data_IF_854197277574
#
_entry.id   IF_854197277574
#
_cell.length_a   1.000
_cell.length_b   1.000
_cell.length_c   1.000
_cell.angle_alpha   90.00
_cell.angle_beta   90.00
_cell.angle_gamma   90.00
#
_symmetry.space_group_name_H-M   'P 1'
#
loop_
_entity.id
_entity.type
_entity.pdbx_description
1 polymer ?
#
# COMPACT_ATOMS: atom_id res chain seq x y z
N UNK A 1 -9.79 -0.15 -19.42
CA UNK A 1 -11.05 0.23 -18.51
C UNK A 1 -10.42 0.30 -16.83
N UNK A 2 -11.32 1.40 -16.09
CA UNK A 2 -10.85 2.00 -15.07
C UNK A 2 -10.75 1.09 -14.24
N UNK A 3 -10.26 0.18 -13.51
CA UNK A 3 -10.85 -0.34 -11.97
C UNK A 3 -10.69 0.32 -11.19
N UNK A 4 -11.86 1.46 -10.99
CA UNK A 4 -11.60 2.00 -9.55
C UNK A 4 -12.05 0.35 -9.05
N UNK A 5 -11.17 0.28 -7.97
CA UNK A 5 -11.79 -0.27 -6.84
C UNK A 5 -12.48 0.40 -5.61
N UNK A 6 -14.12 0.76 -6.04
CA UNK A 6 -15.10 1.37 -5.28
C UNK A 6 -14.97 0.26 -4.10
N UNK A 7 -14.51 0.86 -2.70
CA UNK A 7 -14.84 -0.06 -1.70
C UNK A 7 -16.29 -0.17 -1.93
N UNK A 8 -16.56 -1.57 -1.69
CA UNK A 8 -17.56 -2.52 -2.01
C UNK A 8 -17.88 -2.32 -0.37
N UNK A 9 -19.25 -1.09 -0.11
CA UNK A 9 -20.31 -1.00 0.80
C UNK A 9 -20.77 -2.03 0.88
N UNK A 10 -20.83 -2.42 2.59
CA UNK A 10 -21.29 -3.93 2.85
C UNK A 10 -22.69 -4.27 2.76
N UNK A 11 -23.05 -4.84 2.13
CA UNK A 11 -24.83 -5.23 2.48
C UNK A 11 -25.20 -6.76 2.44
N UNK A 12 -24.26 -7.19 2.45
CA UNK A 12 -24.72 -9.18 3.25
C UNK A 12 -23.44 -9.94 3.69
N UNK A 13 -23.61 -10.11 5.14
CA UNK A 13 -22.39 -10.65 5.61
C UNK A 13 -22.90 -11.89 5.90
N UNK A 14 -21.85 -13.04 4.96
CA UNK A 14 -22.26 -14.59 5.25
C UNK A 14 -20.70 -14.69 6.45
N UNK A 15 -21.23 -14.72 7.52
CA UNK A 15 -19.72 -15.10 8.70
C UNK A 15 -19.79 -16.14 9.27
N UNK A 16 -19.22 -17.16 8.31
CA UNK A 16 -18.84 -18.31 9.25
C UNK A 16 -17.79 -18.37 10.22
N UNK A 17 -18.59 -18.17 11.10
CA UNK A 17 -17.78 -18.39 12.88
C UNK A 17 -17.00 -19.57 13.16
N UNK A 18 -16.41 -19.96 13.06
CA UNK A 18 -14.93 -20.98 13.44
C UNK A 18 -14.65 -20.20 14.59
N UNK A 19 -14.95 -21.24 15.93
CA UNK A 19 -14.80 -21.40 17.36
C UNK A 19 -13.64 -22.20 17.48
N UNK A 20 -11.93 -21.52 17.40
CA UNK A 20 -11.38 -22.66 17.68
C UNK A 20 -10.65 -22.71 19.30
N UNK A 21 -10.77 -23.61 20.07
CA UNK A 21 -10.63 -23.35 21.33
C UNK A 21 -8.88 -23.84 21.79
N UNK A 22 -8.24 -22.59 22.46
CA UNK A 22 -7.12 -22.92 22.90
C UNK A 22 -7.09 -23.34 24.27
N UNK A 23 -6.03 -24.56 24.58
CA UNK A 23 -5.89 -25.09 26.00
C UNK A 23 -5.30 -23.97 27.23
N UNK A 24 -5.81 -24.43 28.16
CA UNK A 24 -5.25 -23.52 29.56
C UNK A 24 -3.84 -23.23 29.54
N UNK A 25 -2.95 -24.39 28.68
CA UNK A 25 -1.29 -23.93 29.02
C UNK A 25 -0.52 -22.74 27.91
N UNK A 26 -1.65 -21.31 28.17
CA UNK A 26 -0.67 -20.70 27.50
C UNK A 26 -0.41 -19.49 28.14
N UNK A 27 0.66 -18.76 28.16
CA UNK A 27 0.83 -17.63 28.27
C UNK A 27 -0.02 -16.63 29.44
N UNK A 28 -1.40 -16.68 28.60
CA UNK A 28 -2.06 -15.48 29.52
C UNK A 28 -3.54 -16.68 30.30
N UNK A 29 -2.97 -17.68 30.75
CA UNK A 29 -3.50 -18.76 31.72
C UNK A 29 -4.78 -18.78 31.51
N UNK A 30 -5.40 -18.35 30.37
CA UNK A 30 -6.68 -18.40 30.02
C UNK A 30 -7.45 -19.51 29.49
N UNK A 31 -8.66 -19.55 28.71
CA UNK A 31 -8.43 -20.46 27.42
C UNK A 31 -8.80 -18.87 26.32
N UNK A 32 -8.74 -19.32 25.45
CA UNK A 32 -8.55 -18.65 23.82
C UNK A 32 -9.71 -18.81 22.92
N UNK A 33 -10.16 -17.92 22.29
CA UNK A 33 -10.96 -18.00 21.15
C UNK A 33 -10.22 -17.38 20.25
N UNK A 34 -10.25 -17.81 18.53
CA UNK A 34 -9.98 -17.44 17.31
C UNK A 34 -10.88 -17.73 16.68
N UNK A 35 -11.68 -16.21 16.49
CA UNK A 35 -12.52 -16.17 15.76
C UNK A 35 -11.69 -15.48 14.24
N UNK A 36 -12.73 -16.36 13.34
CA UNK A 36 -12.20 -16.45 11.60
C UNK A 36 -13.40 -15.86 10.90
N UNK A 37 -13.39 -14.74 10.60
CA UNK A 37 -14.19 -13.70 9.70
C UNK A 37 -13.95 -14.08 8.47
N UNK A 38 -14.69 -14.32 7.07
CA UNK A 38 -14.63 -14.44 5.92
C UNK A 38 -15.72 -13.52 5.16
N UNK A 39 -15.04 -12.90 4.28
CA UNK A 39 -16.52 -11.73 3.85
C UNK A 39 -16.28 -12.07 2.22
N UNK A 40 -17.21 -12.19 1.56
CA UNK A 40 -17.13 -12.36 0.33
C UNK A 40 -18.02 -10.63 -0.25
N UNK A 41 -17.23 -10.42 -1.94
CA UNK A 41 -17.64 -9.40 -2.31
C UNK A 41 -18.94 -10.38 -2.76
N UNK A 42 -20.19 -9.55 -2.81
CA UNK A 42 -21.62 -9.61 -3.29
C UNK A 42 -21.80 -9.43 -4.79
N UNK A 43 -20.65 -8.59 -5.59
CA UNK A 43 -20.66 -8.41 -6.53
C UNK A 43 -20.14 -9.80 -7.29
N UNK A 44 -21.50 -9.84 -8.49
CA UNK A 44 -20.77 -11.17 -9.04
C UNK A 44 -19.51 -11.02 -10.08
N UNK A 45 -19.23 -9.95 -10.59
CA UNK A 45 -18.16 -10.07 -11.45
C UNK A 45 -16.85 -9.45 -10.24
N UNK A 46 -17.15 -9.74 -9.37
CA UNK A 46 -16.02 -9.59 -8.40
C UNK A 46 -15.36 -11.22 -7.46
N UNK A 47 -16.70 -10.98 -6.71
CA UNK A 47 -16.28 -12.96 -5.83
C UNK A 47 -14.92 -12.42 -4.88
N UNK A 48 -14.36 -11.58 -4.85
CA UNK A 48 -13.15 -11.01 -4.01
C UNK A 48 -13.74 -12.29 -2.55
N UNK A 49 -13.17 -12.45 -1.76
CA UNK A 49 -13.12 -12.43 -0.36
C UNK A 49 -11.73 -12.21 -0.04
N UNK A 50 -11.99 -11.56 1.87
CA UNK A 50 -11.21 -11.23 2.71
C UNK A 50 -11.29 -12.26 3.76
N UNK A 51 -10.38 -12.61 4.87
CA UNK A 51 -10.42 -13.80 5.95
C UNK A 51 -10.03 -12.36 6.70
N UNK A 52 -10.07 -12.96 8.41
CA UNK A 52 -9.71 -11.76 8.76
C UNK A 52 -9.49 -12.85 10.68
N UNK A 53 -8.51 -13.29 11.21
CA UNK A 53 -8.16 -13.77 12.44
C UNK A 53 -8.42 -12.40 13.43
N UNK A 54 -9.03 -13.18 14.82
CA UNK A 54 -9.42 -12.04 15.91
C UNK A 54 -8.86 -13.16 16.70
N UNK A 55 -7.45 -13.08 17.84
CA UNK A 55 -7.70 -14.11 19.21
C UNK A 55 -7.69 -13.24 20.25
N UNK A 56 -9.05 -13.58 20.99
CA UNK A 56 -9.26 -12.83 22.13
C UNK A 56 -9.63 -13.90 23.41
N UNK A 57 -8.93 -13.39 24.96
CA UNK A 57 -9.13 -14.67 25.81
C UNK A 57 -10.40 -14.80 26.07
N UNK A 58 -11.52 -16.23 26.44
CA UNK A 58 -12.40 -17.02 26.57
C UNK A 58 -13.16 -17.01 27.73
N UNK A 59 -14.04 -16.48 28.53
CA UNK A 59 -14.56 -16.48 29.76
C UNK A 59 -15.96 -17.55 29.62
N UNK A 60 -15.02 -18.57 30.16
CA UNK A 60 -15.99 -20.18 29.81
C UNK A 60 -17.36 -20.23 30.78
N UNK A 61 -17.38 -19.56 31.85
CA UNK A 61 -18.36 -19.06 32.72
C UNK A 61 -19.35 -18.58 32.19
N UNK A 62 -19.21 -17.70 31.49
CA UNK A 62 -20.18 -16.26 31.07
C UNK A 62 -20.68 -16.99 29.67
N UNK A 63 -19.59 -17.87 28.94
CA UNK A 63 -20.13 -17.58 27.41
C UNK A 63 -19.51 -16.57 26.82
N UNK A 64 -18.22 -16.14 26.92
CA UNK A 64 -18.49 -14.38 26.37
C UNK A 64 -17.01 -14.03 26.38
N UNK A 65 -16.33 -13.51 25.19
CA UNK A 65 -15.31 -13.22 24.42
C UNK A 65 -14.79 -12.05 25.71
N UNK A 66 -13.50 -12.15 26.07
CA UNK A 66 -13.03 -10.92 26.69
C UNK A 66 -12.05 -10.27 26.33
N UNK A 67 -10.92 -9.82 26.49
CA UNK A 67 -9.57 -9.15 26.05
C UNK A 67 -9.12 -9.53 24.47
N UNK A 68 -9.05 -8.56 23.47
CA UNK A 68 -8.69 -8.91 22.48
C UNK A 68 -6.97 -8.82 22.37
N UNK A 69 -6.67 -10.40 22.34
CA UNK A 69 -5.16 -10.34 22.12
C UNK A 69 -4.04 -10.04 20.83
N UNK A 70 -5.02 -9.93 19.78
CA UNK A 70 -4.26 -10.27 18.20
C UNK A 70 -5.00 -9.90 17.56
N UNK A 71 -4.91 -9.64 16.28
CA UNK A 71 -5.79 -9.48 14.78
C UNK A 71 -5.01 -9.52 13.65
N UNK A 72 -5.41 -10.21 12.79
CA UNK A 72 -4.69 -10.70 11.56
C UNK A 72 -5.68 -10.60 10.81
N UNK A 73 -5.06 -9.90 9.10
CA UNK A 73 -5.74 -9.46 7.87
C UNK A 73 -5.05 -11.02 7.64
N UNK A 74 -5.39 -12.18 7.09
CA UNK A 74 -5.39 -13.20 6.67
C UNK A 74 -5.10 -13.33 4.97
N UNK A 75 -6.49 -12.85 4.60
CA UNK A 75 -6.45 -12.16 2.50
C UNK A 75 -7.41 -10.76 2.80
N UNK A 76 -6.84 -10.09 1.58
CA UNK A 76 -6.05 -10.26 1.27
C UNK A 76 -4.58 -10.23 2.38
N UNK A 77 -3.67 -10.41 2.15
CA UNK A 77 -2.70 -10.47 3.14
C UNK A 77 -1.82 -9.32 3.11
N UNK A 78 -2.29 -8.21 2.37
CA UNK A 78 -1.41 -7.32 2.20
C UNK A 78 -2.73 -5.79 2.21
N UNK A 79 -2.22 -4.46 2.39
CA UNK A 79 -3.46 -3.83 2.37
C UNK A 79 -2.93 -2.83 0.67
N UNK A 80 -2.31 -3.30 0.00
CA UNK A 80 -1.58 -2.64 -1.46
C UNK A 80 -3.10 -2.80 -2.56
N UNK A 81 -3.09 -1.63 -3.29
CA UNK A 81 -4.07 -1.32 -4.08
C UNK A 81 -3.39 -1.79 -5.58
N UNK A 82 -3.99 -2.10 -6.44
CA UNK A 82 -3.63 -2.70 -7.22
C UNK A 82 -3.62 -1.27 -8.48
N UNK A 83 -2.41 -1.51 -9.07
CA UNK A 83 -1.90 -0.47 -9.84
C UNK A 83 -1.60 -1.11 -11.26
N UNK A 84 -1.99 -0.46 -12.45
CA UNK A 84 -1.90 -0.92 -14.19
C UNK A 84 -0.56 -1.53 -14.15
N UNK A 85 -0.47 -2.35 -14.99
CA UNK A 85 0.58 -2.96 -15.97
C UNK A 85 1.68 -1.90 -16.21
N UNK A 86 1.08 -0.24 -17.24
CA UNK A 86 2.06 -0.05 -17.57
C UNK A 86 3.18 0.93 -16.60
N UNK A 87 2.96 0.69 -15.38
CA UNK A 87 3.43 1.48 -14.14
C UNK A 87 5.21 0.37 -14.22
N UNK A 88 6.21 0.62 -14.03
CA UNK A 88 7.18 -0.31 -13.93
C UNK A 88 7.15 -1.63 -13.10
N UNK A 89 7.44 -2.95 -13.33
CA UNK A 89 7.19 -3.96 -12.26
C UNK A 89 8.12 -4.52 -11.31
N UNK A 90 8.83 -3.31 -11.70
CA UNK A 90 9.95 -3.11 -10.06
C UNK A 90 9.65 -2.07 -9.43
N UNK A 91 9.02 -1.32 -9.86
CA UNK A 91 8.45 0.04 -8.87
C UNK A 91 6.71 -0.57 -8.32
N UNK A 92 6.12 -1.64 -8.89
CA UNK A 92 5.11 -2.04 -8.49
C UNK A 92 4.94 -3.10 -7.30
N UNK A 93 6.33 -3.90 -7.48
CA UNK A 93 6.73 -5.09 -6.33
C UNK A 93 7.27 -4.31 -5.39
N UNK A 94 7.97 -3.57 -5.29
CA UNK A 94 8.72 -2.96 -3.88
C UNK A 94 7.46 -2.18 -3.37
N UNK A 95 6.81 -1.59 -3.90
CA UNK A 95 5.09 -0.84 -3.46
C UNK A 95 4.39 -2.40 -2.58
N UNK A 96 3.99 -3.26 -3.55
CA UNK A 96 3.37 -4.26 -2.83
C UNK A 96 3.71 -4.69 -1.91
N UNK A 97 5.24 -5.02 -1.99
CA UNK A 97 6.29 -5.87 -0.81
C UNK A 97 5.97 -4.98 0.39
N UNK A 98 6.46 -3.57 0.17
CA UNK A 98 5.90 -2.17 1.73
C UNK A 98 5.06 -2.32 1.74
N UNK A 99 4.28 -2.41 1.74
CA UNK A 99 2.40 -2.92 1.74
C UNK A 99 2.15 -3.98 2.98
N UNK A 100 2.68 -5.58 2.71
CA UNK A 100 3.12 -6.62 2.96
C UNK A 100 3.72 -6.32 4.51
N UNK A 101 4.78 -6.07 4.29
CA UNK A 101 5.63 -6.19 5.47
C UNK A 101 5.24 -4.61 6.91
N UNK A 102 4.48 -4.04 6.42
CA UNK A 102 4.55 -2.77 7.00
C UNK A 102 4.39 -2.57 8.57
N UNK A 103 3.44 -3.94 9.03
CA UNK A 103 3.12 -4.11 10.47
C UNK A 103 4.18 -5.28 11.51
N UNK A 104 4.96 -5.93 10.10
CA UNK A 104 5.52 -6.82 10.65
C UNK A 104 7.25 -6.36 10.53
N UNK A 105 7.18 -5.33 9.87
CA UNK A 105 9.00 -4.65 9.97
C UNK A 105 8.62 -3.63 9.45
N UNK A 106 8.29 -2.06 9.74
CA UNK A 106 8.34 -0.78 9.43
C UNK A 106 9.55 -0.45 8.95
N UNK A 107 10.45 -0.64 9.64
CA UNK A 107 11.67 0.25 8.82
C UNK A 107 11.94 -0.80 7.58
N UNK A 108 11.82 -1.70 7.74
CA UNK A 108 11.97 -2.30 6.26
C UNK A 108 10.92 -2.03 5.25
N UNK A 109 9.80 -1.95 5.81
CA UNK A 109 8.84 -1.29 4.66
C UNK A 109 9.07 0.14 4.36
N UNK A 110 9.58 1.04 5.61
CA UNK A 110 10.03 2.59 4.83
C UNK A 110 11.63 2.08 4.05
N UNK A 111 12.04 1.42 3.79
CA UNK A 111 12.91 1.22 2.85
C UNK A 111 12.72 0.93 1.82
N UNK A 112 11.89 0.13 1.33
CA UNK A 112 10.87 -0.51 -0.21
C UNK A 112 10.63 0.84 -0.30
N UNK A 113 10.21 1.52 0.40
CA UNK A 113 9.08 2.52 -0.08
C UNK A 113 10.01 3.73 -0.68
N UNK A 114 10.78 4.07 -0.18
CA UNK A 114 12.26 5.08 -0.53
C UNK A 114 12.76 4.26 -1.69
N UNK A 115 13.08 2.55 -2.49
CA UNK A 115 13.44 2.77 -3.01
C UNK A 115 12.50 2.63 -4.35
N UNK A 116 11.27 2.20 -3.88
CA UNK A 116 10.12 2.47 -5.21
C UNK A 116 10.26 3.98 -5.39
N UNK A 117 10.06 5.08 -4.30
CA UNK A 117 10.04 6.28 -4.88
C UNK A 117 11.08 6.58 -5.71
N UNK A 118 13.00 6.62 -5.23
CA UNK A 118 13.98 6.35 -6.37
C UNK A 118 13.46 5.85 -7.93
N UNK A 119 13.04 4.52 -7.97
CA UNK A 119 12.24 3.98 -8.86
C UNK A 119 11.69 4.87 -9.66
N UNK A 120 10.11 5.24 -9.38
CA UNK A 120 9.44 6.59 -9.87
C UNK A 120 10.42 7.92 -10.77
N UNK A 121 11.52 8.11 -9.40
CA UNK A 121 11.91 9.16 -9.79
C UNK A 121 13.03 9.12 -10.86
N UNK A 122 13.30 7.76 -11.06
CA UNK A 122 14.19 7.66 -12.27
C UNK A 122 13.52 7.54 -13.66
N UNK A 123 12.00 6.60 -13.63
CA UNK A 123 11.38 6.16 -14.36
C UNK A 123 10.66 7.29 -15.40
N UNK A 124 10.16 7.99 -14.24
CA UNK A 124 9.40 9.18 -14.36
C UNK A 124 9.87 10.65 -14.79
N UNK A 125 10.84 10.45 -14.24
CA UNK A 125 11.52 12.08 -14.97
C UNK A 125 12.86 11.87 -15.42
N UNK A 126 13.08 10.84 -15.71
CA UNK A 126 14.65 10.30 -16.02
C UNK A 126 15.87 11.24 -15.39
N UNK A 127 15.48 11.45 -14.09
CA UNK A 127 16.75 12.09 -12.90
C UNK A 127 17.21 10.69 -12.35
N UNK A 128 18.70 10.29 -12.59
CA UNK A 128 19.37 9.19 -12.08
C UNK A 128 20.60 9.82 -11.32
N UNK A 129 20.61 9.54 -10.27
CA UNK A 129 21.97 10.24 -9.81
C UNK A 129 22.94 8.93 -8.29
N UNK A 130 23.96 9.17 -7.94
CA UNK A 130 24.24 8.26 -6.97
C UNK A 130 23.74 8.23 -5.83
N UNK A 131 22.69 9.08 -4.97
CA UNK A 131 21.90 9.07 -3.77
C UNK A 131 20.52 9.66 -4.05
N UNK A 132 19.49 9.17 -3.58
CA UNK A 132 18.18 9.52 -3.46
C UNK A 132 18.04 11.26 -3.27
N UNK A 133 18.83 11.64 -2.33
CA UNK A 133 19.17 12.88 -1.63
C UNK A 133 19.21 13.98 -3.10
N UNK A 134 20.49 13.72 -3.57
CA UNK A 134 20.56 13.93 -5.11
C UNK A 134 19.61 14.25 -6.23
N UNK A 135 18.62 13.11 -6.41
CA UNK A 135 18.08 12.96 -7.09
C UNK A 135 16.20 13.98 -6.89
N UNK A 136 16.57 14.03 -5.08
CA UNK A 136 15.57 14.69 -4.49
C UNK A 136 15.15 16.07 -4.83
N UNK A 137 16.56 16.70 -4.95
CA UNK A 137 17.32 18.02 -5.13
C UNK A 137 16.88 18.50 -6.40
N UNK A 138 17.37 17.82 -7.75
CA UNK A 138 16.77 18.18 -8.99
C UNK A 138 15.75 18.01 -9.42
N UNK A 139 14.77 17.38 -8.69
CA UNK A 139 13.01 17.85 -8.54
C UNK A 139 12.66 18.83 -8.49
N UNK A 140 13.62 20.01 -7.44
CA UNK A 140 12.78 20.88 -7.15
C UNK A 140 13.33 21.88 -8.02
N UNK A 141 11.56 22.73 -8.17
CA UNK A 141 11.13 23.63 -9.56
C UNK A 141 10.58 22.68 -10.78
N UNK A 142 11.04 21.23 -10.99
CA UNK A 142 10.20 20.59 -11.81
C UNK A 142 8.57 20.10 -11.66
N UNK A 143 8.61 20.19 -9.90
CA UNK A 143 7.38 19.70 -9.66
C UNK A 143 6.69 20.70 -8.85
N UNK A 144 5.45 20.42 -8.41
CA UNK A 144 5.08 21.59 -7.38
C UNK A 144 5.70 21.83 -6.23
N UNK A 145 5.59 22.70 -5.68
CA UNK A 145 6.33 23.08 -3.89
C UNK A 145 5.68 22.04 -3.54
N UNK A 146 4.38 21.80 -2.97
CA UNK A 146 3.84 20.99 -1.94
C UNK A 146 4.43 19.06 -2.06
N UNK A 147 4.40 18.65 -3.24
CA UNK A 147 4.58 17.16 -3.76
C UNK A 147 6.24 17.33 -3.58
N UNK A 148 7.16 18.66 -4.01
CA UNK A 148 8.61 18.60 -3.59
C UNK A 148 8.85 18.46 -2.12
N UNK A 149 7.85 19.23 -1.34
CA UNK A 149 7.86 19.14 0.54
C UNK A 149 8.02 18.16 0.83
N UNK A 150 6.88 17.43 0.23
CA UNK A 150 6.84 16.10 1.25
C UNK A 150 7.60 15.18 0.46
N UNK A 151 8.01 15.21 -0.60
CA UNK A 151 9.34 13.77 -1.13
C UNK A 151 10.49 14.32 -0.53
N UNK A 152 10.67 15.35 -0.26
CA UNK A 152 12.38 15.87 0.65
C UNK A 152 11.61 15.54 1.63
N UNK A 153 10.39 15.65 3.11
CA UNK A 153 10.42 15.19 4.05
C UNK A 153 10.61 14.23 4.10
N UNK A 154 10.46 12.96 3.52
CA UNK A 154 10.92 11.52 3.21
C UNK A 154 12.42 11.37 3.88
N UNK A 155 13.13 12.14 3.35
CA UNK A 155 14.65 11.91 3.85
C UNK A 155 14.73 12.29 5.34
N UNK A 156 14.18 12.94 5.87
CA UNK A 156 13.83 13.07 7.45
C UNK A 156 13.37 11.64 8.16
N UNK A 157 12.24 11.24 7.72
CA UNK A 157 11.92 9.78 8.35
C UNK A 157 12.93 8.44 8.26
N UNK A 158 12.90 8.77 6.77
CA UNK A 158 14.17 7.54 6.47
C UNK A 158 15.90 7.50 6.29
N UNK A 159 16.36 8.75 7.36
CA UNK A 159 17.61 8.78 7.11
C UNK A 159 18.28 7.30 7.86
N UNK A 160 17.70 6.70 8.25
CA UNK A 160 17.90 5.39 9.33
C UNK A 160 18.89 4.07 8.63
N UNK A 161 19.01 4.33 7.30
CA UNK A 161 20.33 3.41 6.29
C UNK A 161 21.37 4.04 6.49
N UNK A 162 21.22 5.41 5.94
CA UNK A 162 22.81 6.15 5.44
C UNK A 162 23.35 6.58 6.70
N UNK A 163 23.43 5.96 8.20
CA UNK A 163 24.10 6.57 9.45
C UNK A 163 24.59 5.04 10.27
N UNK A 164 23.78 3.89 9.62
CA UNK A 164 24.36 2.43 10.18
C UNK A 164 25.83 2.31 9.81
N UNK A 165 26.46 2.67 8.69
CA UNK A 165 27.97 2.42 8.61
C UNK A 165 28.94 3.23 9.09
N UNK A 166 28.02 4.25 10.12
CA UNK A 166 28.83 5.17 11.30
C UNK A 166 28.40 4.68 12.58
N UNK A 167 27.45 4.11 12.99
CA UNK A 167 27.31 4.10 14.51
C UNK A 167 25.66 2.93 14.38
N UNK A 168 26.86 1.52 14.71
CA UNK A 168 25.14 0.94 14.78
C UNK A 168 24.57 0.67 16.01
N UNK A 169 24.84 1.65 16.91
CA UNK A 169 24.09 2.13 18.17
C UNK A 169 22.86 3.04 17.82
N UNK A 170 23.07 3.40 16.60
CA UNK A 170 22.06 4.88 16.22
C UNK A 170 20.53 3.65 15.66
N UNK A 171 19.78 2.93 16.33
CA UNK A 171 18.82 2.76 16.07
C UNK A 171 17.59 3.44 16.10
N UNK A 172 17.56 4.33 14.80
CA UNK A 172 16.33 4.87 14.57
C UNK A 172 15.02 4.01 14.66
N UNK A 173 14.42 3.36 15.59
CA UNK A 173 12.81 3.35 15.37
C UNK A 173 12.05 3.91 14.04
N UNK A 174 11.24 3.01 13.76
CA UNK A 174 10.63 3.51 12.60
C UNK A 174 8.97 2.71 13.01
N UNK A 175 8.20 3.99 13.21
CA UNK A 175 6.39 3.26 13.75
C UNK A 175 5.97 2.66 12.28
N UNK A 176 4.81 1.99 12.54
CA UNK A 176 4.14 1.42 11.65
C UNK A 176 3.67 2.76 10.89
N UNK A 177 2.61 3.42 11.41
CA UNK A 177 2.32 4.75 11.08
C UNK A 177 3.07 5.57 10.40
N UNK A 178 4.47 5.51 10.52
CA UNK A 178 5.51 6.12 9.48
C UNK A 178 5.63 6.05 8.17
N UNK A 179 5.89 4.39 8.49
CA UNK A 179 5.88 3.38 7.22
C UNK A 179 4.68 3.84 6.52
N UNK A 180 3.46 3.95 6.86
CA UNK A 180 2.32 4.05 6.19
C UNK A 180 2.55 5.25 5.28
N UNK A 181 2.54 6.57 6.26
CA UNK A 181 2.77 7.78 5.62
C UNK A 181 4.06 7.80 4.53
N UNK A 182 4.88 7.33 4.09
CA UNK A 182 5.88 6.49 3.48
C UNK A 182 4.93 6.24 1.73
N UNK A 183 4.24 5.00 2.20
CA UNK A 183 3.73 4.29 1.36
C UNK A 183 2.53 5.20 0.59
N UNK A 184 1.74 6.25 1.79
CA UNK A 184 0.46 6.67 1.30
C UNK A 184 0.98 8.19 -0.01
N UNK A 185 1.93 8.24 0.57
CA UNK A 185 2.85 9.11 -0.67
C UNK A 185 3.17 8.49 -1.68
N UNK A 186 3.97 7.41 -1.73
CA UNK A 186 4.18 6.20 -2.95
C UNK A 186 2.58 6.22 -3.76
N UNK A 187 1.34 6.14 -3.46
CA UNK A 187 0.03 6.00 -3.81
C UNK A 187 -0.56 7.06 -4.60
N UNK A 188 0.04 8.12 -4.11
CA UNK A 188 -0.22 9.37 -4.59
C UNK A 188 0.58 10.14 -5.67
N UNK A 189 2.03 9.61 -5.85
CA UNK A 189 2.82 9.66 -6.80
C UNK A 189 2.63 8.68 -8.18
N UNK A 190 2.41 7.79 -7.85
CA UNK A 190 1.70 6.70 -8.77
C UNK A 190 0.39 7.07 -9.28
N UNK A 191 -0.46 7.52 -8.58
CA UNK A 191 -1.72 8.35 -9.30
C UNK A 191 -1.59 9.73 -9.90
N UNK A 192 -0.74 10.29 -9.64
CA UNK A 192 -0.71 11.89 -10.12
C UNK A 192 -0.20 11.75 -10.92
N UNK A 193 1.00 11.20 -11.20
CA UNK A 193 2.23 10.87 -12.29
C UNK A 193 1.78 9.68 -13.29
N UNK A 194 1.78 8.59 -12.62
CA UNK A 194 1.59 7.68 -14.25
C UNK A 194 0.34 7.32 -14.43
N UNK A 195 -0.96 7.19 -13.36
CA UNK A 195 -2.58 6.78 -14.22
C UNK A 195 -2.72 8.46 -14.70
N UNK A 196 -2.58 9.49 -13.89
CA UNK A 196 -3.43 10.90 -14.44
C UNK A 196 -2.72 10.99 -16.23
N UNK A 197 -1.24 10.76 -15.98
CA UNK A 197 -0.73 10.90 -17.10
C UNK A 197 -1.46 10.22 -18.51
N UNK A 198 -1.60 9.06 -18.39
CA UNK A 198 -1.54 7.52 -18.80
C UNK A 198 -3.28 8.19 -19.38
N UNK A 199 -4.62 8.68 -18.75
CA UNK A 199 -5.58 8.93 -18.81
C UNK A 199 -5.27 10.10 -19.80
N UNK A 200 -5.10 11.00 -19.63
CA UNK A 200 -4.73 12.55 -20.32
C UNK A 200 -4.08 12.12 -21.95
N UNK A 201 -3.69 10.99 -21.88
CA UNK A 201 -2.89 10.64 -23.02
C UNK A 201 -3.83 9.99 -23.83
N UNK A 202 -4.62 9.26 -23.30
CA UNK A 202 -5.85 8.59 -24.18
C UNK A 202 -7.02 9.07 -24.47
N UNK A 203 -7.50 10.08 -23.70
CA UNK A 203 -8.28 11.33 -23.82
C UNK A 203 -8.01 11.79 -24.80
N UNK A 204 -6.88 12.38 -25.24
CA UNK A 204 -5.59 13.36 -26.45
C UNK A 204 -6.20 12.56 -27.28
N UNK A 205 -5.58 11.07 -27.56
CA UNK A 205 -5.81 10.51 -29.08
C UNK A 205 -7.24 10.30 -29.33
N UNK A 206 -7.79 10.02 -28.13
CA UNK A 206 -9.37 10.10 -28.24
C UNK A 206 -9.71 11.42 -29.40
N UNK A 207 -9.51 12.48 -29.02
CA UNK A 207 -10.19 13.77 -29.45
C UNK A 207 -9.49 13.58 -31.22
N UNK A 208 -8.29 13.40 -31.33
CA UNK A 208 -7.34 13.52 -32.65
C UNK A 208 -7.57 12.66 -33.50
N UNK A 209 -8.12 10.70 -32.69
CA UNK A 209 -9.16 9.99 -33.81
C UNK A 209 -10.27 10.59 -34.17
N UNK A 210 -11.06 11.21 -33.18
CA UNK A 210 -12.55 11.74 -33.87
C UNK A 210 -12.39 12.80 -34.89
N UNK A 211 -11.38 13.91 -34.65
CA UNK A 211 -11.11 14.46 -35.55
C UNK A 211 -10.67 14.28 -37.03
N UNK A 212 -9.67 13.17 -37.11
CA UNK A 212 -9.57 12.35 -38.64
C UNK A 212 -10.75 11.61 -39.12
N UNK A 213 -11.57 11.13 -38.35
CA UNK A 213 -12.49 10.68 -38.69
C UNK A 213 -13.66 10.97 -39.50
N UNK A 214 -13.48 12.35 -39.49
CA UNK A 214 -14.48 13.72 -39.90
C UNK A 214 -13.66 14.88 -40.77
N UNK A 215 -12.88 14.22 -41.13
CA UNK A 215 -12.48 15.09 -42.74
C UNK A 215 -12.63 14.28 -43.76
N UNK A 216 -13.51 14.74 -44.74
CA UNK A 216 -13.72 14.10 -45.79
C UNK A 216 -12.72 14.16 -46.58
N UNK A 217 -12.88 12.94 -47.38
CA UNK A 217 -11.73 12.14 -48.06
C UNK A 217 -11.81 13.31 -49.69
N UNK A 218 -10.64 14.18 -49.69
CA UNK A 218 -10.21 15.14 -50.44
C UNK A 218 -10.42 14.25 -52.17
N UNK A 219 -11.42 14.93 -52.45
CA UNK A 219 -11.49 14.36 -53.77
C UNK A 219 -10.58 14.67 -54.65
#
# INVERSE_FOLDING_TARGET
>A
LPLLRTRCRDHSRHVLEHNVSVQRRNREKSVLALLVDSITCPRPTCREYAIKARLHTYDSSKDSLGKELGRWQLRPNSSAKVFPDYIPKPIREDYEEACLIRDLSPKAAATLARRCLQGIIRDFWGISKARLVDEINDLKGVIDQATWEAIDAVRSIGNIGAHMERDINLVIEVEPEEAQLLIGLIEVLLKDWYIARHERQAHLQQIVALAKSKKPAAT
#
